data_IF_147340839093
#
_entry.id   IF_147340839093
#
_cell.length_a   1.000
_cell.length_b   1.000
_cell.length_c   1.000
_cell.angle_alpha   90.00
_cell.angle_beta   90.00
_cell.angle_gamma   90.00
#
_symmetry.space_group_name_H-M   'P 1'
#
loop_
_entity.id
_entity.type
_entity.pdbx_description
1 polymer ?
#
# COMPACT_ATOMS: atom_id res chain seq x y z
N UNK A 1 -37.69 -14.57 17.57
CA UNK A 1 -36.16 -14.09 17.42
C UNK A 1 -35.83 -15.68 17.33
N UNK A 2 -35.32 -16.15 16.02
CA UNK A 2 -34.85 -17.00 15.65
C UNK A 2 -33.30 -17.39 16.11
N UNK A 3 -32.76 -16.99 16.75
CA UNK A 3 -31.09 -17.29 16.87
C UNK A 3 -30.71 -17.96 15.97
N UNK A 4 -30.05 -17.93 14.91
CA UNK A 4 -29.25 -18.51 13.81
C UNK A 4 -28.12 -19.16 14.65
N UNK A 5 -27.76 -20.43 15.73
CA UNK A 5 -27.01 -21.32 16.18
C UNK A 5 -25.90 -21.22 14.32
N UNK A 6 -24.84 -20.99 15.26
CA UNK A 6 -23.29 -21.66 13.87
C UNK A 6 -23.75 -22.81 13.92
N UNK A 7 -22.99 -23.31 12.71
CA UNK A 7 -23.33 -24.88 12.13
C UNK A 7 -22.42 -25.34 12.98
N UNK A 8 -22.74 -26.72 13.44
CA UNK A 8 -21.93 -27.50 14.27
C UNK A 8 -20.41 -28.13 13.57
N UNK A 9 -19.43 -27.02 14.60
CA UNK A 9 -17.79 -27.15 13.97
C UNK A 9 -17.54 -26.19 13.43
N UNK A 10 -18.08 -24.68 13.64
CA UNK A 10 -17.29 -23.69 13.42
C UNK A 10 -16.80 -22.88 14.84
N UNK A 11 -16.01 -22.52 15.30
CA UNK A 11 -15.49 -21.38 16.03
C UNK A 11 -15.65 -20.25 15.89
N UNK A 12 -15.26 -19.53 16.89
CA UNK A 12 -15.48 -18.15 16.93
C UNK A 12 -14.70 -17.43 15.93
N UNK A 13 -15.36 -16.74 14.79
CA UNK A 13 -14.01 -16.46 13.78
C UNK A 13 -14.61 -17.08 12.16
N UNK A 14 -14.58 -18.28 13.03
CA UNK A 14 -14.64 -18.82 11.16
C UNK A 14 -15.61 -18.72 10.17
N UNK A 15 -16.67 -18.43 11.38
CA UNK A 15 -18.21 -17.83 10.50
C UNK A 15 -18.24 -16.60 9.76
N UNK A 16 -17.19 -15.77 10.25
CA UNK A 16 -16.65 -14.35 10.03
C UNK A 16 -15.87 -14.48 8.64
N UNK A 17 -15.00 -15.46 8.91
CA UNK A 17 -13.82 -15.86 7.82
C UNK A 17 -14.37 -16.20 6.85
N UNK A 18 -15.65 -17.45 6.70
CA UNK A 18 -16.41 -18.26 5.82
C UNK A 18 -17.20 -16.68 4.42
N UNK A 19 -17.32 -15.60 5.52
CA UNK A 19 -18.35 -14.79 4.91
C UNK A 19 -17.57 -14.00 4.49
N UNK A 20 -16.71 -13.25 4.91
CA UNK A 20 -15.92 -12.11 4.08
C UNK A 20 -14.93 -13.00 3.14
N UNK A 21 -14.56 -14.42 3.22
CA UNK A 21 -14.01 -15.54 2.01
C UNK A 21 -15.41 -15.14 0.87
N UNK A 22 -16.27 -15.42 0.89
CA UNK A 22 -17.33 -15.11 0.01
C UNK A 22 -17.77 -14.17 -0.80
N UNK A 23 -17.97 -13.61 -0.33
CA UNK A 23 -17.68 -12.01 -0.49
C UNK A 23 -16.70 -11.06 -0.89
N UNK A 24 -15.88 -10.99 -0.11
CA UNK A 24 -14.77 -9.97 -0.22
C UNK A 24 -13.62 -10.41 -0.72
N UNK A 25 -13.11 -11.47 -0.33
CA UNK A 25 -11.54 -11.74 -0.55
C UNK A 25 -11.65 -12.63 -1.94
N UNK A 26 -12.44 -12.36 -3.08
CA UNK A 26 -12.42 -12.52 -4.55
C UNK A 26 -12.38 -11.26 -5.49
N UNK A 27 -11.05 -11.38 -6.37
CA UNK A 27 -10.64 -12.37 -6.89
C UNK A 27 -9.51 -13.36 -6.14
N UNK A 28 -9.20 -14.48 -5.60
CA UNK A 28 -7.87 -15.05 -5.27
C UNK A 28 -7.31 -16.13 -6.28
N UNK A 29 -6.05 -16.40 -6.12
CA UNK A 29 -5.25 -17.62 -6.97
C UNK A 29 -5.68 -18.45 -5.76
N UNK A 30 -6.10 -18.70 -4.26
CA UNK A 30 -6.46 -19.65 -3.25
C UNK A 30 -7.73 -20.19 -3.77
N UNK A 31 -7.65 -21.56 -3.50
CA UNK A 31 -9.10 -21.97 -3.16
C UNK A 31 -9.29 -21.47 -1.79
N UNK A 32 -11.30 -21.33 -1.97
CA UNK A 32 -11.65 -20.92 -0.46
C UNK A 32 -11.18 -21.82 1.01
N UNK A 33 -10.81 -22.83 0.32
CA UNK A 33 -10.48 -24.02 1.52
C UNK A 33 -9.29 -23.52 2.01
N UNK A 34 -8.29 -22.91 1.12
CA UNK A 34 -6.66 -22.53 1.48
C UNK A 34 -6.80 -21.37 1.83
N UNK A 35 -7.82 -20.28 1.42
CA UNK A 35 -7.88 -19.07 2.45
C UNK A 35 -8.96 -19.37 3.28
N UNK A 36 -9.54 -19.97 3.97
CA UNK A 36 -9.92 -20.39 5.13
C UNK A 36 -8.99 -21.19 6.18
N UNK A 37 -8.38 -21.83 5.70
CA UNK A 37 -6.83 -22.58 6.44
C UNK A 37 -6.02 -21.49 7.02
N UNK A 38 -5.54 -20.16 5.84
CA UNK A 38 -4.76 -18.86 6.63
C UNK A 38 -6.29 -18.06 7.58
N UNK A 39 -7.01 -18.10 7.41
CA UNK A 39 -8.02 -17.16 8.44
C UNK A 39 -7.73 -18.22 9.74
N UNK A 40 -7.80 -19.25 9.84
CA UNK A 40 -7.81 -19.98 11.05
C UNK A 40 -6.26 -19.68 12.01
N UNK A 41 -5.27 -19.59 10.79
CA UNK A 41 -4.01 -19.57 11.72
C UNK A 41 -4.33 -17.92 12.48
N UNK A 42 -4.65 -16.76 11.51
CA UNK A 42 -4.38 -15.44 12.24
C UNK A 42 -5.81 -15.93 13.13
N UNK A 43 -7.01 -16.60 12.92
CA UNK A 43 -7.72 -16.42 14.71
C UNK A 43 -6.96 -17.43 15.45
N UNK A 44 -5.95 -18.03 15.64
CA UNK A 44 -5.46 -18.96 17.02
C UNK A 44 -4.57 -17.96 16.91
N UNK A 45 -3.47 -17.80 16.18
CA UNK A 45 -2.43 -16.14 16.36
C UNK A 45 -3.28 -15.24 17.56
N UNK A 46 -4.23 -14.61 17.23
CA UNK A 46 -4.75 -13.39 17.65
C UNK A 46 -5.41 -14.42 19.28
N UNK A 47 -6.11 -15.20 18.97
CA UNK A 47 -6.05 -15.44 20.25
C UNK A 47 -5.35 -16.13 21.38
N UNK A 48 -3.92 -15.85 20.92
CA UNK A 48 -2.39 -16.35 22.08
C UNK A 48 -2.40 -14.84 22.59
N UNK A 49 -2.41 -13.84 21.36
CA UNK A 49 -2.23 -12.56 21.42
C UNK A 49 -3.33 -11.60 22.33
N UNK A 50 -4.49 -12.36 22.76
CA UNK A 50 -5.31 -11.44 23.33
C UNK A 50 -5.32 -11.96 24.51
N UNK A 51 -4.66 -13.46 24.84
CA UNK A 51 -4.55 -14.19 26.14
C UNK A 51 -3.30 -13.12 27.39
N UNK A 52 -2.37 -12.20 25.59
CA UNK A 52 -1.72 -11.54 26.73
C UNK A 52 -1.78 -10.06 26.88
N UNK A 53 -2.98 -10.05 26.46
CA UNK A 53 -3.90 -8.61 26.91
C UNK A 53 -3.61 -7.77 25.18
N UNK A 54 -3.27 -8.01 24.19
CA UNK A 54 -3.42 -7.51 22.86
C UNK A 54 -4.84 -7.79 22.46
N UNK A 55 -5.25 -6.22 22.36
CA UNK A 55 -6.77 -5.61 21.60
C UNK A 55 -7.02 -4.83 20.96
N UNK A 56 -5.87 -4.44 20.61
CA UNK A 56 -5.94 -3.30 19.49
C UNK A 56 -4.38 -2.93 18.97
N UNK A 57 -3.84 -2.74 17.35
CA UNK A 57 -3.18 -2.39 16.83
C UNK A 57 -3.47 -1.36 16.29
N UNK A 58 -2.32 -0.07 16.22
CA UNK A 58 -2.67 0.87 15.90
C UNK A 58 -1.69 1.25 14.55
N UNK A 59 -2.03 1.64 13.54
CA UNK A 59 -1.10 2.22 12.32
C UNK A 59 -1.93 3.28 11.70
N UNK A 60 -1.07 3.82 10.87
CA UNK A 60 -0.86 5.41 10.35
C UNK A 60 -0.65 4.89 8.48
N UNK A 61 -1.27 5.97 7.88
CA UNK A 61 -0.94 5.28 6.57
C UNK A 61 -1.12 7.45 5.42
N UNK A 62 -0.85 6.98 4.20
CA UNK A 62 -1.43 8.13 3.77
C UNK A 62 -2.62 8.36 3.29
N UNK A 63 -3.60 8.94 2.98
CA UNK A 63 -4.67 9.33 2.57
C UNK A 63 -4.82 8.85 0.96
N UNK A 64 -5.00 7.96 0.67
CA UNK A 64 -5.30 7.11 -1.02
C UNK A 64 -6.61 6.49 -0.92
N UNK A 65 -6.84 5.82 -1.84
CA UNK A 65 -8.12 4.73 -2.14
C UNK A 65 -7.83 3.43 -1.29
N UNK A 66 -6.73 3.26 -1.77
CA UNK A 66 -6.09 1.74 -1.55
C UNK A 66 -6.05 1.63 0.33
N UNK A 67 -5.51 2.66 1.29
CA UNK A 67 -5.63 2.73 2.54
C UNK A 67 -6.72 2.94 3.15
N UNK A 68 -7.90 3.61 2.17
CA UNK A 68 -9.06 4.21 2.82
C UNK A 68 -9.62 2.34 2.69
N UNK A 69 -9.59 1.89 1.73
CA UNK A 69 -9.88 0.51 1.61
C UNK A 69 -9.47 -0.63 2.28
N UNK A 70 -8.31 -0.53 3.09
CA UNK A 70 -7.39 -1.53 4.28
C UNK A 70 -8.10 -0.93 5.51
N UNK A 71 -8.17 0.71 5.72
CA UNK A 71 -9.05 1.19 7.14
C UNK A 71 -11.05 0.85 7.05
N UNK A 72 -11.22 0.88 6.12
CA UNK A 72 -12.39 0.93 6.31
C UNK A 72 -13.39 -0.26 5.87
N UNK A 73 -12.37 -1.56 4.94
CA UNK A 73 -12.83 -2.58 4.75
C UNK A 73 -11.93 -3.95 5.70
N UNK A 74 -11.03 -3.71 5.68
CA UNK A 74 -10.38 -4.83 5.90
C UNK A 74 -9.86 -4.81 7.26
N UNK A 75 -9.79 -3.86 8.10
CA UNK A 75 -9.31 -3.51 9.58
C UNK A 75 -10.52 -4.20 9.98
N UNK A 76 -11.78 -3.74 9.59
CA UNK A 76 -12.97 -4.32 9.90
C UNK A 76 -13.41 -5.60 9.64
N UNK A 77 -12.73 -6.52 8.46
CA UNK A 77 -12.49 -7.99 8.23
C UNK A 77 -11.59 -8.62 9.43
N UNK A 78 -10.44 -7.85 9.51
CA UNK A 78 -9.79 -8.63 10.37
C UNK A 78 -10.61 -8.50 12.24
N UNK A 79 -11.04 -7.51 12.57
CA UNK A 79 -11.27 -7.26 13.82
C UNK A 79 -12.52 -8.55 13.92
N UNK A 80 -13.91 -8.56 12.81
CA UNK A 80 -14.63 -9.57 12.79
C UNK A 80 -14.48 -10.82 12.96
N UNK A 81 -12.88 -10.97 12.24
CA UNK A 81 -12.52 -12.61 11.76
C UNK A 81 -11.77 -12.74 13.63
N UNK A 82 -10.67 -11.80 14.22
CA UNK A 82 -10.08 -11.90 14.79
C UNK A 82 -10.38 -12.04 16.38
N UNK A 83 -11.21 -10.67 16.75
CA UNK A 83 -11.82 -9.68 17.41
C UNK A 83 -10.35 -8.69 18.05
N UNK A 84 -9.19 -8.50 17.27
CA UNK A 84 -8.42 -7.84 17.36
C UNK A 84 -8.71 -6.68 16.63
N UNK A 85 -8.61 -5.21 17.11
CA UNK A 85 -9.25 -4.21 16.57
C UNK A 85 -7.82 -3.80 15.79
N UNK A 86 -8.13 -3.30 14.48
CA UNK A 86 -6.94 -2.63 13.79
C UNK A 86 -7.99 -1.03 13.73
N UNK A 87 -7.19 0.24 15.07
CA UNK A 87 -7.12 1.35 14.92
C UNK A 87 -6.20 1.86 13.57
N UNK A 88 -6.63 2.57 12.12
CA UNK A 88 -6.31 2.85 10.89
C UNK A 88 -6.25 4.17 11.01
N UNK A 89 -5.50 4.99 11.24
CA UNK A 89 -5.21 6.31 11.31
C UNK A 89 -4.80 6.86 9.33
N UNK A 90 -5.85 7.68 8.89
CA UNK A 90 -5.22 7.77 7.34
C UNK A 90 -4.90 9.44 7.59
N UNK A 91 -4.24 10.00 6.89
CA UNK A 91 -3.80 11.27 7.04
C UNK A 91 -2.90 11.80 5.94
N UNK A 92 -2.40 12.94 5.82
CA UNK A 92 -2.00 13.69 4.63
C UNK A 92 -0.25 13.05 4.58
N UNK A 93 0.24 12.60 3.52
CA UNK A 93 1.53 11.82 3.31
C UNK A 93 2.44 12.25 3.51
N UNK A 94 2.52 13.86 3.85
CA UNK A 94 4.08 14.51 4.33
C UNK A 94 3.63 14.69 6.15
N UNK A 95 2.84 14.43 6.85
CA UNK A 95 2.47 14.80 8.22
C UNK A 95 2.35 12.96 8.59
N UNK A 96 1.94 12.18 7.48
CA UNK A 96 3.30 10.60 7.99
C UNK A 96 4.45 10.57 8.28
N UNK A 97 5.45 11.38 6.81
CA UNK A 97 6.22 11.22 7.05
C UNK A 97 7.20 11.74 8.42
N UNK A 98 6.27 12.79 8.74
CA UNK A 98 7.08 13.88 10.07
C UNK A 98 6.82 13.30 11.09
N UNK A 99 5.55 12.91 11.15
CA UNK A 99 4.95 11.81 12.47
C UNK A 99 6.23 10.47 12.75
N UNK A 100 6.25 10.29 11.62
CA UNK A 100 7.15 8.84 11.83
C UNK A 100 8.85 9.05 12.35
N UNK A 101 9.67 10.54 11.74
CA UNK A 101 11.22 10.66 12.21
C UNK A 101 10.66 11.15 13.11
N UNK A 102 9.79 11.89 13.58
CA UNK A 102 9.85 12.53 15.46
C UNK A 102 9.81 11.21 15.84
N UNK A 103 8.74 10.19 15.74
CA UNK A 103 8.80 9.09 16.70
C UNK A 103 9.90 8.51 16.77
N UNK A 104 11.06 8.18 15.70
CA UNK A 104 12.33 7.77 15.84
C UNK A 104 13.71 8.34 15.78
N UNK A 105 13.32 9.91 15.74
CA UNK A 105 14.08 10.43 16.85
C UNK A 105 14.30 10.86 18.22
N UNK A 106 12.74 10.66 18.82
CA UNK A 106 12.18 11.03 20.26
C UNK A 106 12.65 9.30 20.79
N UNK A 107 12.19 8.24 20.00
CA UNK A 107 12.63 6.88 20.24
C UNK A 107 11.33 6.54 21.13
N UNK A 108 10.05 7.19 20.83
CA UNK A 108 8.68 7.04 21.22
C UNK A 108 7.61 6.69 20.11
N UNK A 109 7.70 5.71 20.17
CA UNK A 109 6.69 5.03 18.94
C UNK A 109 5.00 5.21 19.44
N UNK A 110 4.54 5.54 18.31
CA UNK A 110 3.19 6.42 18.71
C UNK A 110 2.22 5.22 17.84
N UNK A 111 2.88 4.72 16.74
CA UNK A 111 1.80 3.62 16.20
C UNK A 111 2.48 2.27 16.70
N UNK A 112 1.69 1.27 16.54
CA UNK A 112 2.38 -0.14 16.23
C UNK A 112 3.22 -0.72 15.01
N UNK A 113 2.40 -0.09 13.68
CA UNK A 113 2.50 -0.05 12.19
C UNK A 113 2.62 1.15 12.03
N UNK A 114 3.41 1.40 10.46
CA UNK A 114 2.81 2.51 9.54
C UNK A 114 3.19 2.02 7.84
N UNK A 115 2.28 2.40 7.01
CA UNK A 115 2.61 2.55 5.60
C UNK A 115 3.28 3.02 5.07
N UNK A 116 4.12 3.46 4.69
CA UNK A 116 5.03 4.28 3.93
C UNK A 116 5.94 4.21 2.70
N UNK A 117 6.62 5.31 2.02
CA UNK A 117 7.41 4.98 0.41
C UNK A 117 8.25 4.31 0.90
N UNK A 118 8.78 3.41 0.39
CA UNK A 118 10.08 2.48 0.18
C UNK A 118 11.33 3.03 -0.09
N UNK A 119 11.19 4.56 -0.52
CA UNK A 119 12.52 5.25 -0.93
C UNK A 119 13.16 5.74 0.69
N UNK A 120 11.80 5.81 1.46
CA UNK A 120 12.94 6.41 2.92
C UNK A 120 13.21 5.56 3.54
N UNK A 121 13.26 4.10 2.78
CA UNK A 121 13.70 2.59 3.74
C UNK A 121 15.48 3.54 4.30
N UNK A 122 15.94 3.81 3.29
CA UNK A 122 17.64 4.06 3.81
C UNK A 122 17.65 5.05 4.73
N UNK A 123 16.51 6.24 4.76
CA UNK A 123 16.68 6.95 5.76
C UNK A 123 15.79 6.27 7.54
N UNK A 124 14.67 5.24 7.68
CA UNK A 124 14.56 4.49 8.73
C UNK A 124 15.66 3.81 9.05
N UNK A 125 16.04 3.07 8.23
CA UNK A 125 17.67 2.22 8.48
C UNK A 125 18.07 2.58 9.48
N UNK A 126 18.54 4.17 8.89
CA UNK A 126 19.76 5.09 9.81
C UNK A 126 19.36 5.46 10.69
N UNK A 127 18.18 5.40 11.71
CA UNK A 127 17.48 6.08 12.72
C UNK A 127 17.71 4.62 13.83
N UNK A 128 18.21 3.24 13.24
CA UNK A 128 17.90 2.35 13.79
C UNK A 128 16.94 1.47 14.62
N UNK A 129 15.68 2.27 14.61
CA UNK A 129 14.50 2.15 14.87
C UNK A 129 13.86 1.34 14.22
N UNK A 130 13.65 1.00 13.65
CA UNK A 130 13.02 -0.08 12.75
C UNK A 130 13.17 -1.80 12.99
N UNK A 131 12.39 -2.26 12.87
CA UNK A 131 12.50 -4.07 13.05
C UNK A 131 12.74 -4.88 11.59
N UNK A 132 14.11 -5.19 11.77
CA UNK A 132 14.42 -6.21 10.73
C UNK A 132 13.09 -7.52 10.67
N UNK A 133 12.62 -7.45 9.90
CA UNK A 133 11.30 -8.40 9.46
C UNK A 133 11.82 -9.30 9.56
N UNK A 134 13.06 -9.49 8.20
CA UNK A 134 13.34 -10.99 8.05
C UNK A 134 14.28 -11.62 9.30
N UNK A 135 15.18 -10.89 10.13
CA UNK A 135 15.38 -11.38 11.25
C UNK A 135 14.37 -12.44 12.19
N UNK A 136 13.56 -11.09 12.50
CA UNK A 136 12.45 -11.21 13.53
C UNK A 136 11.81 -12.44 12.77
N UNK A 137 11.34 -13.17 11.90
CA UNK A 137 10.47 -13.77 10.93
C UNK A 137 11.43 -15.22 11.26
N UNK A 138 13.28 -14.82 11.18
CA UNK A 138 13.71 -16.33 10.84
C UNK A 138 13.87 -16.85 12.66
N UNK A 139 13.57 -16.03 13.58
CA UNK A 139 13.82 -15.99 15.16
C UNK A 139 13.10 -15.51 15.76
N UNK A 140 12.87 -14.46 16.44
CA UNK A 140 11.52 -14.92 17.89
C UNK A 140 10.32 -14.29 17.66
N UNK A 141 10.19 -14.35 15.79
CA UNK A 141 8.80 -13.79 15.30
C UNK A 141 8.46 -15.61 14.92
N UNK A 142 9.22 -16.21 15.07
CA UNK A 142 8.67 -17.29 14.00
C UNK A 142 7.64 -18.19 14.05
N UNK A 143 7.34 -17.85 15.38
CA UNK A 143 5.78 -18.58 15.84
C UNK A 143 4.52 -17.96 15.75
N UNK A 144 4.88 -16.16 15.21
CA UNK A 144 4.20 -15.29 14.90
C UNK A 144 4.02 -14.99 13.34
N UNK A 145 5.11 -15.57 12.18
CA UNK A 145 4.68 -15.67 11.22
C UNK A 145 3.97 -16.78 10.63
N UNK A 146 3.21 -16.49 9.50
CA UNK A 146 2.29 -17.12 8.80
C UNK A 146 3.05 -18.14 8.26
N UNK A 147 3.30 -20.06 7.97
CA UNK A 147 4.05 -20.62 7.29
C UNK A 147 3.53 -20.34 5.86
N UNK A 148 2.42 -19.98 5.52
CA UNK A 148 1.74 -19.69 4.16
C UNK A 148 2.63 -18.49 3.32
N UNK A 149 3.19 -17.26 4.36
CA UNK A 149 3.55 -16.08 3.93
C UNK A 149 4.74 -16.62 2.59
N UNK A 150 4.29 -16.68 1.65
CA UNK A 150 5.63 -16.65 0.21
C UNK A 150 5.83 -15.14 0.22
N UNK A 151 7.29 -14.75 0.51
CA UNK A 151 8.28 -13.19 0.34
C UNK A 151 8.56 -13.94 -1.01
N UNK A 152 8.45 -14.71 -1.97
CA UNK A 152 8.78 -14.45 -3.37
C UNK A 152 7.82 -14.01 -4.02
N UNK A 153 6.56 -14.07 -3.52
CA UNK A 153 5.29 -14.07 -4.49
C UNK A 153 5.48 -12.06 -4.54
N UNK A 154 6.33 -11.62 -3.55
CA UNK A 154 6.14 -10.37 -3.27
C UNK A 154 6.49 -9.63 -4.30
N UNK A 155 5.58 -8.82 -5.40
CA UNK A 155 7.13 -7.94 -6.25
C UNK A 155 7.77 -6.81 -5.21
N UNK A 156 8.76 -6.42 -5.76
CA UNK A 156 9.36 -4.93 -5.65
C UNK A 156 10.07 -5.10 -3.86
N UNK A 157 10.57 -6.85 -3.27
CA UNK A 157 11.42 -6.64 -2.00
C UNK A 157 12.49 -6.01 -1.96
N UNK A 158 13.00 -6.00 -3.25
CA UNK A 158 14.36 -4.89 -3.91
C UNK A 158 14.22 -3.60 -2.83
N UNK A 159 13.20 -2.88 -3.26
CA UNK A 159 12.81 -1.39 -2.36
C UNK A 159 12.61 -1.78 -1.24
N UNK A 160 12.38 -3.08 -0.49
CA UNK A 160 12.25 -3.08 1.14
C UNK A 160 13.30 -3.75 1.67
N UNK A 161 14.12 -3.76 1.05
CA UNK A 161 15.73 -4.18 1.21
C UNK A 161 16.37 -3.78 2.10
N UNK A 162 17.21 -3.04 2.95
CA UNK A 162 18.29 -2.05 3.12
C UNK A 162 19.50 -2.25 3.15
N UNK A 163 20.50 -1.79 2.78
CA UNK A 163 21.63 -1.89 2.93
C UNK A 163 22.79 -2.89 3.87
N UNK A 164 21.84 -3.18 4.30
CA UNK A 164 22.23 -4.67 5.04
C UNK A 164 21.98 -5.69 4.42
N UNK A 165 21.42 -5.76 3.85
CA UNK A 165 20.71 -6.97 3.04
C UNK A 165 19.54 -7.34 4.00
N UNK A 166 18.54 -7.02 4.74
CA UNK A 166 17.86 -7.38 5.63
C UNK A 166 16.71 -6.80 4.99
N UNK A 167 15.17 -7.39 4.55
CA UNK A 167 13.97 -6.89 4.82
C UNK A 167 13.52 -6.11 5.92
N UNK A 168 13.02 -4.70 5.74
CA UNK A 168 12.34 -3.84 7.04
C UNK A 168 10.84 -3.42 6.75
N UNK A 169 10.14 -3.87 5.57
CA UNK A 169 8.83 -3.26 4.87
C UNK A 169 8.91 -4.70 4.05
N UNK A 170 7.30 -5.04 4.22
CA UNK A 170 6.29 -5.87 3.51
C UNK A 170 6.17 -5.03 2.05
N UNK A 171 6.09 -5.49 0.51
CA UNK A 171 5.78 -4.66 -0.15
C UNK A 171 3.73 -4.73 -0.23
N UNK A 172 3.36 -3.18 -0.11
CA UNK A 172 1.74 -3.18 0.45
C UNK A 172 1.24 -3.09 -1.11
N UNK A 173 1.49 -2.14 -1.82
CA UNK A 173 1.51 -2.16 -3.46
C UNK A 173 2.04 -1.46 -4.11
N UNK A 174 1.72 -1.55 -5.34
CA UNK A 174 2.87 -1.41 -7.00
C UNK A 174 2.55 0.29 -7.29
N UNK A 175 3.69 0.66 -7.23
CA UNK A 175 3.39 2.16 -8.58
C UNK A 175 3.45 1.77 -9.76
N UNK A 176 3.17 2.63 -10.64
CA UNK A 176 3.65 2.70 -12.23
C UNK A 176 3.77 3.82 -12.47
N UNK A 177 4.90 4.54 -12.78
CA UNK A 177 4.74 5.85 -13.46
C UNK A 177 4.62 5.90 -15.09
N UNK A 178 3.10 6.64 -14.87
CA UNK A 178 2.88 6.74 -16.71
C UNK A 178 2.89 8.12 -16.84
N UNK A 179 3.03 8.22 -18.00
CA UNK A 179 2.88 9.81 -18.75
C UNK A 179 1.76 10.08 -18.96
N UNK A 180 0.77 11.02 -18.78
CA UNK A 180 -0.72 11.14 -18.74
C UNK A 180 -0.38 12.46 -20.04
N UNK A 181 -1.40 12.06 -21.31
CA UNK A 181 -1.76 13.55 -21.53
C UNK A 181 -2.60 13.14 -22.42
N UNK A 182 -3.37 14.36 -22.61
CA UNK A 182 -4.41 14.48 -23.86
C UNK A 182 -3.87 14.44 -25.49
N UNK A 183 -4.09 13.04 -25.75
CA UNK A 183 -4.51 12.72 -26.93
C UNK A 183 -4.69 13.46 -28.10
N UNK A 184 -5.81 13.69 -27.95
CA UNK A 184 -6.71 14.67 -28.70
C UNK A 184 -5.81 15.96 -28.81
N UNK A 185 -4.88 16.88 -27.98
CA UNK A 185 -4.64 17.76 -28.25
C UNK A 185 -2.95 17.19 -29.10
N UNK A 186 -2.56 16.38 -28.74
CA UNK A 186 -1.46 16.01 -29.62
C UNK A 186 -1.82 15.57 -30.95
N UNK A 187 -2.56 15.36 -31.33
CA UNK A 187 -3.37 14.64 -32.58
C UNK A 187 -3.47 15.67 -33.73
N UNK A 188 -3.21 17.03 -33.30
CA UNK A 188 -4.14 18.21 -33.37
C UNK A 188 -2.92 18.94 -34.60
N UNK A 189 -3.18 18.57 -35.49
CA UNK A 189 -1.95 19.05 -36.91
C UNK A 189 -1.65 20.55 -36.94
N UNK A 190 -2.18 21.62 -36.18
CA UNK A 190 -2.30 22.63 -36.14
C UNK A 190 -1.34 23.27 -35.22
N UNK A 191 -0.94 22.27 -34.04
CA UNK A 191 -0.31 22.31 -32.81
C UNK A 191 1.30 21.42 -32.90
N UNK A 192 0.84 20.17 -33.49
CA UNK A 192 2.13 19.52 -34.42
C UNK A 192 2.76 20.29 -35.18
N UNK A 193 2.85 21.07 -36.46
CA UNK A 193 3.24 21.95 -36.95
C UNK A 193 4.12 23.08 -36.46
N UNK A 194 3.29 23.45 -35.30
CA UNK A 194 3.71 24.89 -34.39
C UNK A 194 4.82 24.07 -33.60
N UNK A 195 4.60 23.07 -32.64
CA UNK A 195 5.77 22.44 -32.22
C UNK A 195 6.95 22.07 -32.70
N UNK A 196 6.88 21.70 -33.93
CA UNK A 196 7.90 20.86 -34.90
C UNK A 196 8.90 22.17 -35.48
N UNK A 197 7.89 23.26 -35.46
CA UNK A 197 8.43 24.70 -36.05
C UNK A 197 9.55 24.95 -34.91
N UNK A 198 9.04 24.95 -33.88
CA UNK A 198 10.18 25.87 -32.72
C UNK A 198 11.04 24.48 -32.15
N UNK A 199 10.67 23.40 -31.97
CA UNK A 199 11.39 22.53 -31.48
C UNK A 199 12.47 21.08 -32.55
N UNK A 200 11.99 21.31 -33.56
CA UNK A 200 12.65 20.30 -34.94
C UNK A 200 12.41 19.29 -34.61
N UNK A 201 11.48 18.64 -34.07
CA UNK A 201 10.88 17.07 -33.56
C UNK A 201 9.34 17.02 -33.63
N UNK A 202 8.82 16.08 -34.01
CA UNK A 202 7.45 15.88 -34.08
C UNK A 202 7.01 15.98 -32.46
N UNK A 203 6.02 16.67 -32.35
CA UNK A 203 5.15 16.40 -31.22
C UNK A 203 4.34 15.16 -30.77
N UNK A 204 5.22 14.62 -29.50
CA UNK A 204 4.30 12.85 -29.62
C UNK A 204 5.23 12.57 -28.09
N UNK A 205 4.80 11.73 -27.36
CA UNK A 205 5.63 10.92 -25.67
C UNK A 205 6.66 11.07 -25.98
N UNK A 206 7.01 12.25 -24.75
CA UNK A 206 8.44 12.56 -24.50
C UNK A 206 9.40 11.54 -23.89
N UNK A 207 10.84 11.05 -25.03
CA UNK A 207 11.54 10.60 -25.00
C UNK A 207 13.02 10.67 -23.93
N UNK A 208 12.83 11.96 -23.52
CA UNK A 208 13.91 12.00 -22.43
C UNK A 208 13.21 13.64 -21.19
N UNK A 209 13.57 13.97 -20.61
CA UNK A 209 13.20 15.10 -19.66
C UNK A 209 13.39 16.09 -20.82
N UNK A 210 14.75 16.75 -21.76
CA UNK A 210 14.52 17.50 -22.24
C UNK A 210 13.07 17.78 -23.42
N UNK A 211 13.12 16.59 -23.97
CA UNK A 211 11.76 16.74 -24.78
C UNK A 211 10.11 16.98 -23.56
N UNK A 212 10.29 16.25 -22.78
CA UNK A 212 9.19 16.64 -21.41
C UNK A 212 8.96 18.14 -21.36
N UNK A 213 10.24 18.22 -21.10
CA UNK A 213 10.27 20.30 -21.26
C UNK A 213 9.59 20.78 -22.27
N UNK A 214 10.28 20.89 -23.23
CA UNK A 214 9.93 21.17 -24.36
C UNK A 214 8.05 21.33 -24.50
N UNK A 215 7.68 20.19 -24.25
CA UNK A 215 5.86 19.93 -24.26
C UNK A 215 5.51 20.79 -23.12
N UNK A 216 6.22 21.22 -22.26
CA UNK A 216 5.80 21.95 -21.01
C UNK A 216 5.47 23.39 -20.93
N UNK A 217 6.58 23.85 -21.52
CA UNK A 217 6.89 25.11 -21.98
C UNK A 217 6.01 25.18 -23.40
N UNK A 218 5.77 24.18 -24.41
CA UNK A 218 5.10 24.49 -25.42
C UNK A 218 3.54 25.10 -24.98
N UNK A 219 2.87 23.90 -24.40
CA UNK A 219 1.68 24.10 -23.95
C UNK A 219 1.44 25.38 -23.34
N UNK A 220 2.44 25.76 -22.18
CA UNK A 220 2.31 26.64 -20.72
C UNK A 220 2.43 28.09 -21.66
N UNK A 221 3.47 28.33 -22.48
CA UNK A 221 3.85 29.39 -22.94
C UNK A 221 3.79 29.52 -24.53
N UNK A 222 3.45 28.83 -25.30
CA UNK A 222 3.09 29.33 -26.63
C UNK A 222 1.23 28.66 -26.82
N UNK A 223 1.13 28.18 -26.51
CA UNK A 223 -0.13 27.56 -26.91
C UNK A 223 -1.40 28.06 -25.88
N UNK A 224 -1.13 27.97 -24.69
CA UNK A 224 -2.13 28.47 -23.38
C UNK A 224 -3.47 28.71 -23.39
N UNK A 225 -4.16 28.53 -24.96
CA UNK A 225 -5.69 27.95 -24.90
C UNK A 225 -6.39 27.67 -26.22
N UNK A 226 -6.52 26.36 -26.33
CA UNK A 226 -7.43 25.62 -27.36
C UNK A 226 -8.81 25.91 -27.41
N UNK A 227 -8.94 26.38 -28.28
CA UNK A 227 -10.95 26.53 -28.34
C UNK A 227 -11.32 27.26 -28.25
N UNK A 228 -10.82 28.26 -27.22
CA UNK A 228 -10.86 29.13 -26.20
C UNK A 228 -10.47 28.70 -24.94
N UNK A 229 -10.40 27.42 -24.79
CA UNK A 229 -10.14 27.13 -23.09
C UNK A 229 -9.02 27.21 -22.40
N UNK A 230 -8.47 27.42 -21.14
CA UNK A 230 -7.21 27.76 -21.08
C UNK A 230 -6.48 26.30 -21.13
N UNK A 231 -5.18 26.21 -21.31
CA UNK A 231 -4.67 24.67 -20.84
C UNK A 231 -3.77 25.17 -20.09
N UNK A 232 -3.58 23.80 -19.05
CA UNK A 232 -2.22 24.20 -17.90
C UNK A 232 -1.92 22.46 -18.20
#
# INVERSE_FOLDING_TARGET
IFVLGSPPGATAGEAEAKKWIDSEFQPSTLSKDQQLAEMKWFIEAAKKLQAKGVKEISVVSETITTHEYESKTLAKAFEEITGIKVKHDIIQEGDVVEKLQTSMQSGKSIYDGWISDSDLIGTHYRYGKILALSDYMAGAGKEWTNPGLDLKDFIGTSFTTAPDGKLYQLPDQQFANLYWFRADLFARKDLQDKFKAKYGYDLGVPVNWSAYEDIADFFTNDVKTVDGHPIY
#
